data_IF_458731916802
#
_entry.id   IF_458731916802
#
_cell.length_a   1.000
_cell.length_b   1.000
_cell.length_c   1.000
_cell.angle_alpha   90.00
_cell.angle_beta   90.00
_cell.angle_gamma   90.00
#
_symmetry.space_group_name_H-M   'P 1'
#
loop_
_entity.id
_entity.type
_entity.pdbx_description
1 polymer ?
#
# COMPACT_ATOMS: atom_id res chain seq x y z
N UNK A 1 -62.55 -31.72 5.46
CA UNK A 1 -61.22 -32.04 6.02
C UNK A 1 -60.33 -31.45 5.07
N UNK A 2 -60.27 -29.86 5.04
CA UNK A 2 -59.25 -29.07 4.04
C UNK A 2 -58.48 -28.63 5.43
N UNK A 3 -57.71 -28.93 6.10
CA UNK A 3 -56.45 -28.14 6.96
C UNK A 3 -55.43 -28.95 6.88
N UNK A 4 -54.15 -29.22 5.76
CA UNK A 4 -52.94 -29.90 5.88
C UNK A 4 -52.16 -29.75 4.74
N UNK A 5 -52.16 -28.47 3.91
CA UNK A 5 -50.98 -28.21 3.01
C UNK A 5 -50.85 -26.90 2.76
N UNK A 6 -50.63 -26.04 3.79
CA UNK A 6 -50.17 -24.23 3.67
C UNK A 6 -49.32 -24.21 4.67
N UNK A 7 -48.70 -25.43 5.18
CA UNK A 7 -47.32 -24.98 5.39
C UNK A 7 -45.93 -25.25 5.59
N UNK A 8 -46.08 -26.04 3.89
CA UNK A 8 -44.87 -25.94 3.42
C UNK A 8 -44.60 -24.73 2.75
N UNK A 9 -45.77 -23.85 2.29
CA UNK A 9 -45.29 -23.11 1.47
C UNK A 9 -45.17 -22.04 2.28
N UNK A 10 -44.66 -21.70 3.40
CA UNK A 10 -44.55 -21.18 4.17
C UNK A 10 -42.84 -21.05 5.06
N UNK A 11 -42.74 -22.11 5.13
CA UNK A 11 -41.15 -22.43 5.33
C UNK A 11 -39.68 -22.10 4.48
N UNK A 12 -40.44 -21.89 3.33
CA UNK A 12 -38.94 -21.22 2.57
C UNK A 12 -38.88 -19.79 2.39
N UNK A 13 -39.72 -18.90 3.35
CA UNK A 13 -39.98 -17.53 3.23
C UNK A 13 -38.77 -17.22 4.36
N UNK A 14 -38.59 -18.19 4.77
CA UNK A 14 -37.46 -18.14 6.74
C UNK A 14 -35.85 -18.79 6.28
N UNK A 15 -36.18 -18.87 5.04
CA UNK A 15 -34.71 -19.65 4.33
C UNK A 15 -33.85 -18.25 3.07
N UNK A 16 -34.35 -17.51 2.99
CA UNK A 16 -32.93 -16.68 2.31
C UNK A 16 -32.20 -17.05 2.90
N UNK A 17 -31.60 -17.56 2.61
CA UNK A 17 -29.80 -17.95 2.70
C UNK A 17 -29.35 -15.88 2.27
N UNK A 18 -29.05 -15.38 3.04
CA UNK A 18 -28.22 -13.93 2.76
C UNK A 18 -26.44 -14.84 2.36
N UNK A 19 -26.52 -15.61 1.74
CA UNK A 19 -25.50 -15.68 1.14
C UNK A 19 -24.83 -14.15 0.87
N UNK A 20 -24.44 -13.72 1.18
CA UNK A 20 -23.97 -12.23 0.53
C UNK A 20 -23.73 -12.35 -0.56
N UNK A 21 -24.98 -11.87 -1.57
CA UNK A 21 -25.12 -11.96 -2.92
C UNK A 21 -24.14 -11.02 -3.53
N UNK A 22 -23.60 -10.30 -2.63
CA UNK A 22 -22.33 -9.53 -3.48
C UNK A 22 -21.21 -10.13 -3.65
N UNK A 23 -21.36 -10.95 -3.15
CA UNK A 23 -19.41 -12.13 -3.67
C UNK A 23 -19.74 -13.10 -4.52
N UNK A 24 -21.47 -12.80 -5.21
CA UNK A 24 -21.66 -14.14 -6.04
C UNK A 24 -21.50 -13.61 -7.31
N UNK A 25 -20.20 -13.50 -8.05
CA UNK A 25 -19.40 -13.27 -9.31
C UNK A 25 -18.32 -14.03 -9.41
N UNK A 26 -18.09 -14.58 -10.82
CA UNK A 26 -16.99 -15.26 -11.75
C UNK A 26 -15.75 -14.10 -11.68
N UNK A 27 -16.21 -13.13 -11.70
CA UNK A 27 -15.80 -11.33 -12.40
C UNK A 27 -15.54 -10.90 -10.99
N UNK A 28 -14.30 -11.22 -10.23
CA UNK A 28 -13.46 -10.98 -9.23
C UNK A 28 -11.98 -10.24 -9.86
N UNK A 29 -12.18 -9.30 -9.09
CA UNK A 29 -10.79 -8.50 -9.37
C UNK A 29 -9.63 -7.63 -8.33
N UNK A 30 -8.09 -7.38 -7.96
CA UNK A 30 -8.11 -6.79 -6.90
C UNK A 30 -8.33 -5.13 -7.46
N UNK A 31 -8.75 -4.38 -6.36
CA UNK A 31 -9.12 -2.94 -6.33
C UNK A 31 -7.92 -2.25 -5.52
N UNK A 32 -7.46 -1.31 -5.75
CA UNK A 32 -6.88 -0.22 -4.70
C UNK A 32 -8.18 0.62 -4.59
N UNK A 33 -7.79 0.59 -3.01
CA UNK A 33 -8.94 1.03 -2.34
C UNK A 33 -8.30 2.57 -1.52
N UNK A 34 -6.93 3.27 -1.74
CA UNK A 34 -6.48 4.39 -1.13
C UNK A 34 -5.15 4.35 -1.51
N UNK A 35 -4.98 5.42 -1.38
CA UNK A 35 -3.28 6.30 -1.45
C UNK A 35 -3.67 7.09 -0.38
N UNK A 36 -3.16 6.49 1.03
CA UNK A 36 -2.75 7.27 2.04
C UNK A 36 -1.47 8.00 2.87
N UNK A 37 -1.59 9.31 2.48
CA UNK A 37 -0.10 10.39 2.64
C UNK A 37 0.00 10.13 4.53
N UNK A 38 0.88 9.10 4.85
CA UNK A 38 1.05 9.48 6.24
C UNK A 38 2.58 9.95 6.16
N UNK A 39 2.30 11.49 6.69
CA UNK A 39 3.32 12.77 6.66
C UNK A 39 3.60 13.27 8.09
N UNK A 40 4.77 13.38 8.42
CA UNK A 40 4.93 14.52 9.82
C UNK A 40 4.70 15.85 9.28
N UNK A 41 4.85 16.61 10.19
CA UNK A 41 4.61 17.93 10.18
C UNK A 41 5.62 18.98 9.11
N UNK A 42 6.51 18.12 8.47
CA UNK A 42 7.36 18.90 8.01
C UNK A 42 7.80 18.47 5.86
N UNK A 43 5.90 17.57 6.28
CA UNK A 43 5.35 17.12 4.80
C UNK A 43 6.35 15.94 4.09
N UNK A 44 7.05 15.38 5.24
CA UNK A 44 7.71 14.20 4.94
C UNK A 44 7.59 13.47 5.50
N UNK A 45 7.54 11.48 4.87
CA UNK A 45 7.04 10.52 5.41
C UNK A 45 6.64 9.31 3.91
N UNK A 46 5.60 9.19 4.04
CA UNK A 46 5.33 7.77 2.90
C UNK A 46 3.70 8.00 2.35
N UNK A 47 3.94 7.11 0.82
CA UNK A 47 2.34 7.63 0.25
C UNK A 47 2.29 5.76 0.87
N UNK A 48 1.27 5.29 1.32
CA UNK A 48 0.82 3.87 1.41
C UNK A 48 -0.07 3.66 0.64
N UNK A 49 -0.36 2.48 -0.29
CA UNK A 49 -1.73 2.27 -1.43
C UNK A 49 -2.56 0.98 -0.92
N UNK A 50 -2.91 0.75 -0.50
CA UNK A 50 -3.81 -0.01 -0.05
C UNK A 50 -4.83 -0.90 -1.29
N UNK A 51 -4.98 -1.91 -1.26
CA UNK A 51 -5.82 -2.56 -2.08
C UNK A 51 -6.49 -3.76 -1.13
N UNK A 52 -7.39 -4.12 -1.93
CA UNK A 52 -8.15 -5.13 -1.57
C UNK A 52 -7.31 -6.84 -0.57
N UNK A 53 -8.04 -7.03 -0.12
CA UNK A 53 -6.61 -8.31 0.08
C UNK A 53 -6.72 -9.78 -0.52
N UNK A 54 -8.08 -9.63 -1.59
CA UNK A 54 -8.00 -10.69 -2.34
C UNK A 54 -8.78 -9.94 -3.24
N UNK A 55 -9.01 -10.79 -4.48
CA UNK A 55 -9.98 -10.11 -5.93
C UNK A 55 -11.32 -10.45 -5.05
N UNK A 56 -11.92 -8.82 -5.91
CA UNK A 56 -13.43 -9.18 -4.77
C UNK A 56 -14.61 -8.40 -6.31
N UNK A 57 -15.79 -8.87 -5.58
CA UNK A 57 -16.91 -7.78 -7.12
C UNK A 57 -17.05 -6.61 -6.58
N UNK A 58 -16.98 -6.00 -8.14
CA UNK A 58 -17.49 -4.36 -8.34
C UNK A 58 -18.43 -3.69 -6.70
N UNK A 59 -19.19 -4.94 -6.57
CA UNK A 59 -20.08 -4.29 -5.87
C UNK A 59 -19.72 -4.59 -4.44
N UNK A 60 -18.77 -5.68 -4.13
CA UNK A 60 -18.21 -5.31 -2.87
C UNK A 60 -16.49 -4.97 -2.87
N UNK A 61 -16.46 -4.30 -3.64
CA UNK A 61 -15.00 -3.30 -3.94
C UNK A 61 -15.97 -2.04 -3.55
N UNK A 62 -16.93 -1.64 -4.21
CA UNK A 62 -17.72 0.03 -3.76
C UNK A 62 -17.90 -0.10 -1.97
N UNK A 63 -18.31 -1.52 -1.63
CA UNK A 63 -19.03 -1.49 -0.30
C UNK A 63 -17.88 -1.61 0.78
N UNK A 64 -16.36 -1.86 0.65
CA UNK A 64 -15.31 -1.82 0.92
C UNK A 64 -15.09 -0.57 1.09
N UNK A 65 -15.04 0.11 -0.11
CA UNK A 65 -14.25 1.55 -0.15
C UNK A 65 -15.39 2.90 0.54
N UNK A 66 -16.52 2.09 0.77
CA UNK A 66 -17.44 2.80 1.94
C UNK A 66 -17.35 2.54 3.29
N UNK A 67 -16.86 1.67 3.77
CA UNK A 67 -16.72 1.48 5.17
C UNK A 67 -16.12 2.25 6.17
N UNK A 68 -16.53 3.20 7.20
CA UNK A 68 -16.72 4.14 8.06
C UNK A 68 -14.73 3.58 8.84
N UNK A 69 -14.63 2.42 9.23
CA UNK A 69 -13.75 2.03 9.72
C UNK A 69 -12.59 1.45 9.44
N UNK A 70 -12.61 1.97 7.31
CA UNK A 70 -11.95 1.77 6.60
C UNK A 70 -11.08 3.40 6.63
N UNK A 71 -11.71 4.20 6.95
CA UNK A 71 -11.33 5.68 6.34
C UNK A 71 -11.03 5.94 8.13
N UNK A 72 -11.55 5.62 9.25
CA UNK A 72 -11.16 6.06 10.63
C UNK A 72 -9.63 5.24 10.93
N UNK A 73 -9.19 4.25 9.90
CA UNK A 73 -7.83 3.53 10.17
C UNK A 73 -7.21 3.82 9.49
N UNK A 74 -7.21 4.64 8.81
CA UNK A 74 -6.45 5.56 7.42
C UNK A 74 -6.14 7.31 8.50
N UNK A 75 -6.77 7.44 8.97
CA UNK A 75 -6.73 9.05 9.73
C UNK A 75 -5.93 8.55 11.30
N UNK A 76 -6.16 7.38 11.90
CA UNK A 76 -5.38 6.76 12.84
C UNK A 76 -3.83 6.35 12.46
N UNK A 77 -3.63 6.06 11.33
CA UNK A 77 -2.41 5.84 10.78
C UNK A 77 -1.35 6.85 10.69
N UNK A 78 -2.13 7.56 9.84
CA UNK A 78 -2.03 9.25 9.65
C UNK A 78 -1.44 10.13 10.68
N UNK A 79 -1.86 9.89 12.03
CA UNK A 79 -1.86 10.25 13.02
C UNK A 79 -0.40 9.09 14.55
N UNK A 80 -0.82 7.93 14.04
CA UNK A 80 -0.15 7.66 14.87
C UNK A 80 1.63 6.77 14.39
N UNK A 81 1.69 7.05 13.15
CA UNK A 81 2.80 6.86 12.59
C UNK A 81 3.80 8.00 13.13
N UNK A 82 3.64 9.24 12.55
CA UNK A 82 4.45 9.97 13.20
C UNK A 82 4.69 10.23 15.31
N UNK A 83 3.70 10.01 15.65
CA UNK A 83 3.67 10.11 16.94
C UNK A 83 4.71 8.72 17.56
N UNK A 84 4.27 7.60 16.72
CA UNK A 84 5.49 5.96 16.81
C UNK A 84 7.03 6.15 16.94
N UNK A 85 7.21 7.27 15.55
CA UNK A 85 8.61 7.71 15.52
C UNK A 85 9.35 8.91 15.58
N UNK A 86 8.73 9.28 16.79
CA UNK A 86 9.20 10.49 17.55
C UNK A 86 8.79 11.58 17.04
N UNK A 87 7.80 12.19 15.79
CA UNK A 87 6.94 13.09 15.45
C UNK A 87 7.95 13.48 14.11
N UNK A 88 8.67 12.48 13.39
CA UNK A 88 9.65 12.93 12.04
C UNK A 88 9.66 11.84 11.52
N UNK A 89 9.24 12.04 10.65
CA UNK A 89 9.33 10.58 9.24
C UNK A 89 10.56 11.12 8.13
N UNK A 90 11.12 12.15 8.01
CA UNK A 90 12.20 12.42 6.79
C UNK A 90 13.03 11.29 7.09
N UNK A 91 13.79 10.76 8.34
CA UNK A 91 15.12 10.03 8.58
C UNK A 91 14.35 8.52 8.85
N UNK A 92 13.39 8.58 8.94
CA UNK A 92 12.46 6.81 9.44
C UNK A 92 12.68 5.97 8.14
N UNK A 93 13.15 4.74 8.20
CA UNK A 93 13.72 3.87 7.71
C UNK A 93 12.32 3.16 7.04
N UNK A 94 12.46 2.68 5.49
CA UNK A 94 10.62 2.71 4.73
C UNK A 94 10.84 1.05 5.24
N UNK A 95 11.20 0.04 5.64
CA UNK A 95 11.10 -1.19 6.16
C UNK A 95 10.70 -0.99 7.61
N UNK A 96 11.47 -0.08 8.39
CA UNK A 96 10.87 0.03 9.97
C UNK A 96 9.20 0.50 10.15
N UNK A 97 9.22 1.29 8.99
CA UNK A 97 7.87 1.83 8.45
C UNK A 97 6.71 0.65 8.06
N UNK A 98 7.30 0.18 7.53
CA UNK A 98 6.56 -0.64 6.56
C UNK A 98 6.08 -2.32 7.64
N UNK A 99 7.32 -2.65 8.22
CA UNK A 99 6.51 -3.10 9.69
C UNK A 99 5.54 -2.90 10.34
N UNK A 100 5.65 -1.23 11.08
CA UNK A 100 4.69 -1.13 11.65
C UNK A 100 3.25 -0.58 11.23
N UNK A 101 3.45 -0.26 10.13
CA UNK A 101 1.90 -0.17 9.31
C UNK A 101 1.49 -1.69 8.67
N UNK A 102 2.23 -2.14 8.77
CA UNK A 102 1.92 -4.00 8.49
C UNK A 102 1.13 -4.55 9.63
N UNK A 103 2.04 -4.21 10.74
CA UNK A 103 0.85 -4.34 12.16
C UNK A 103 -0.13 -3.43 12.76
N UNK A 104 -0.32 -2.30 11.72
CA UNK A 104 -1.67 -1.50 11.95
C UNK A 104 -2.92 -2.05 11.65
N UNK A 105 -3.88 -2.41 12.42
CA UNK A 105 -4.72 -3.04 11.37
C UNK A 105 -6.13 -1.92 11.21
N UNK A 106 -6.30 -1.89 10.55
CA UNK A 106 -7.26 -1.01 8.99
C UNK A 106 -8.30 -2.00 9.21
N UNK A 107 -8.45 -2.70 8.17
CA UNK A 107 -9.62 -4.02 7.69
C UNK A 107 -9.34 -5.23 7.71
N UNK A 108 -9.60 -6.12 7.70
CA UNK A 108 -9.12 -7.70 7.10
C UNK A 108 -9.55 -7.64 5.71
N UNK A 109 -9.93 -7.08 5.07
CA UNK A 109 -10.57 -7.17 3.58
C UNK A 109 -9.67 -5.79 2.85
N UNK A 110 -8.75 -5.24 3.61
CA UNK A 110 -8.01 -4.55 2.87
C UNK A 110 -6.07 -4.87 3.19
N UNK A 111 -5.23 -4.69 2.57
CA UNK A 111 -4.15 -4.93 2.68
C UNK A 111 -3.30 -3.98 1.81
N UNK A 112 -1.89 -3.68 2.25
CA UNK A 112 -0.39 -2.45 2.10
C UNK A 112 0.00 -3.38 0.61
N UNK A 113 -0.65 -2.71 -0.30
CA UNK A 113 -0.14 -2.95 -1.72
C UNK A 113 1.33 -2.45 -2.21
N UNK A 114 1.59 -1.47 -2.27
CA UNK A 114 2.95 -0.57 -2.19
C UNK A 114 3.16 0.93 -0.96
N UNK A 115 4.18 0.62 -0.67
CA UNK A 115 4.62 1.73 0.13
C UNK A 115 5.96 2.96 -0.56
N UNK A 116 5.89 3.97 -0.28
CA UNK A 116 6.62 4.45 -1.34
C UNK A 116 7.42 5.94 -0.56
N UNK A 117 8.50 6.47 -0.36
CA UNK A 117 9.03 7.40 0.07
C UNK A 117 8.30 9.05 -0.58
N UNK A 118 8.01 9.91 0.60
CA UNK A 118 7.10 10.98 0.05
C UNK A 118 7.40 11.83 0.80
N UNK A 119 7.23 13.73 0.09
CA UNK A 119 7.97 14.12 0.71
C UNK A 119 9.15 14.86 -0.12
N UNK A 120 9.51 16.36 -0.75
CA UNK A 120 10.21 16.36 -1.43
C UNK A 120 11.91 16.40 -0.56
N UNK A 121 12.00 17.01 0.30
CA UNK A 121 13.13 16.38 1.17
C UNK A 121 13.74 15.23 1.54
N UNK A 122 12.45 14.16 1.92
CA UNK A 122 12.85 12.98 1.55
C UNK A 122 13.07 12.18 0.20
N UNK A 123 12.33 12.25 -0.52
CA UNK A 123 12.80 12.02 -1.97
C UNK A 123 13.98 12.44 -2.67
N UNK A 124 14.33 13.56 -1.83
CA UNK A 124 15.94 14.15 -2.35
C UNK A 124 17.12 13.00 -1.83
N UNK A 125 16.60 12.24 -0.71
CA UNK A 125 17.98 11.27 -0.45
C UNK A 125 18.11 10.23 -1.77
N UNK A 126 17.13 9.74 -2.48
CA UNK A 126 17.30 9.05 -3.43
C UNK A 126 17.90 9.63 -4.92
N UNK A 127 18.68 11.21 -4.98
CA UNK A 127 18.92 11.52 -6.41
C UNK A 127 20.32 12.13 -6.20
N UNK A 128 21.16 11.27 -5.63
CA UNK A 128 22.47 11.94 -5.11
C UNK A 128 23.49 11.21 -5.93
N UNK A 129 24.88 12.21 -6.01
CA UNK A 129 25.59 11.33 -6.53
C UNK A 129 26.10 9.65 -6.30
N UNK A 130 25.84 9.12 -7.60
CA UNK A 130 26.56 7.62 -7.24
C UNK A 130 27.98 7.06 -7.70
N UNK A 131 29.06 6.88 -6.89
CA UNK A 131 30.33 6.89 -7.06
C UNK A 131 30.51 5.54 -8.37
N UNK A 132 29.59 4.72 -8.33
CA UNK A 132 29.62 3.49 -8.96
C UNK A 132 28.51 3.68 -10.61
N UNK A 133 27.85 5.11 -10.66
CA UNK A 133 27.13 5.43 -11.86
C UNK A 133 27.32 6.15 -12.18
N UNK A 134 28.93 6.10 -13.24
CA UNK A 134 28.50 7.51 -13.80
C UNK A 134 27.54 7.79 -14.43
N UNK A 135 27.42 9.50 -14.60
CA UNK A 135 26.32 10.15 -15.42
C UNK A 135 24.64 9.90 -14.54
N UNK A 136 25.14 9.35 -13.40
CA UNK A 136 23.59 9.46 -12.45
C UNK A 136 23.26 10.86 -12.49
N UNK A 137 21.41 10.34 -12.54
CA UNK A 137 21.18 11.17 -12.31
C UNK A 137 20.70 12.01 -11.12
N UNK A 138 20.93 13.86 -10.91
CA UNK A 138 21.00 14.48 -9.45
C UNK A 138 19.95 15.06 -9.15
N UNK A 139 18.58 14.79 -9.51
CA UNK A 139 17.50 14.97 -9.70
C UNK A 139 16.40 13.92 -9.79
N UNK A 140 15.12 14.73 -9.42
CA UNK A 140 14.20 13.35 -10.12
C UNK A 140 13.13 14.22 -10.27
N UNK A 141 11.75 13.52 -11.68
CA UNK A 141 11.02 14.05 -12.21
C UNK A 141 9.91 13.56 -11.39
N UNK A 142 9.29 14.50 -10.45
CA UNK A 142 7.97 13.94 -9.65
C UNK A 142 6.69 13.63 -10.16
N UNK A 143 6.72 13.77 -11.27
CA UNK A 143 5.45 12.86 -11.88
C UNK A 143 5.95 11.35 -12.35
N UNK A 144 7.04 10.99 -12.40
CA UNK A 144 7.49 9.79 -12.95
C UNK A 144 7.86 9.37 -11.52
N UNK A 145 8.66 9.53 -10.65
CA UNK A 145 9.31 9.40 -9.34
C UNK A 145 10.77 8.57 -9.65
N UNK A 146 11.16 8.26 -11.26
CA UNK A 146 12.14 7.02 -11.17
C UNK A 146 13.19 7.34 -10.25
N UNK A 147 13.72 6.30 -9.23
CA UNK A 147 14.81 6.44 -8.62
C UNK A 147 14.44 6.31 -7.12
N UNK A 148 12.95 6.78 -7.12
CA UNK A 148 12.06 7.07 -6.06
C UNK A 148 12.25 5.56 -5.32
N UNK A 149 12.27 5.46 -3.79
CA UNK A 149 12.54 4.09 -2.97
C UNK A 149 10.97 3.71 -2.70
N UNK A 150 10.89 2.39 -2.97
CA UNK A 150 9.84 2.05 -2.37
C UNK A 150 9.37 0.50 -2.21
N UNK A 151 8.17 0.38 -1.92
CA UNK A 151 8.29 -1.63 -1.71
C UNK A 151 6.79 -1.99 -1.98
N UNK A 152 7.53 -3.63 -2.42
CA UNK A 152 5.97 -4.02 -3.24
C UNK A 152 5.21 -4.97 -2.46
N UNK A 153 4.01 -5.52 -2.72
CA UNK A 153 3.37 -5.96 -2.08
C UNK A 153 4.24 -7.59 -1.48
N UNK A 154 4.68 -8.38 -2.21
CA UNK A 154 5.67 -9.02 -1.51
C UNK A 154 6.40 -8.88 -0.48
N UNK A 155 7.07 -7.61 -0.52
CA UNK A 155 8.03 -6.84 0.49
C UNK A 155 7.44 -6.78 1.62
N UNK A 156 6.23 -5.88 1.93
CA UNK A 156 5.49 -5.69 2.98
C UNK A 156 4.99 -7.16 3.78
N UNK A 157 4.22 -7.95 3.08
CA UNK A 157 3.42 -8.65 3.58
C UNK A 157 3.83 -10.05 4.11
N UNK A 158 5.44 -9.94 3.17
CA UNK A 158 5.93 -11.28 3.47
C UNK A 158 7.47 -11.34 3.97
N UNK A 159 8.15 -10.42 3.44
CA UNK A 159 9.75 -10.20 3.83
C UNK A 159 10.25 -9.95 4.84
N UNK A 160 9.43 -8.61 5.07
CA UNK A 160 9.33 -7.46 6.30
C UNK A 160 9.19 -8.12 7.53
N UNK A 161 7.77 -8.63 7.48
CA UNK A 161 7.54 -9.46 8.92
C UNK A 161 7.98 -10.57 9.05
N UNK A 162 9.07 -11.07 8.27
CA UNK A 162 9.74 -12.41 8.81
C UNK A 162 11.38 -11.83 8.82
N UNK A 163 11.46 -10.77 9.08
CA UNK A 163 12.78 -10.25 9.28
C UNK A 163 13.92 -9.74 8.10
N UNK A 164 13.42 -9.91 6.88
CA UNK A 164 13.97 -9.65 6.03
C UNK A 164 13.71 -7.88 5.80
N UNK A 165 14.88 -7.38 5.33
CA UNK A 165 15.20 -5.65 4.93
C UNK A 165 15.86 -6.47 3.33
N UNK A 166 14.82 -5.22 2.72
CA UNK A 166 15.11 -5.47 1.05
C UNK A 166 14.68 -4.27 1.15
N UNK A 167 15.57 -2.88 -0.09
CA UNK A 167 14.85 -1.60 -0.67
C UNK A 167 14.78 -1.56 -2.01
N UNK A 168 13.82 -1.06 -2.87
CA UNK A 168 13.96 -0.81 -3.99
C UNK A 168 13.75 0.51 -4.74
N UNK A 169 13.95 0.71 -5.58
CA UNK A 169 14.04 2.00 -6.63
C UNK A 169 13.11 1.63 -8.04
N UNK A 170 11.83 2.68 -8.11
CA UNK A 170 11.11 2.58 -8.70
C UNK A 170 11.52 3.01 -10.27
N UNK A 171 11.44 1.93 -11.22
CA UNK A 171 11.90 2.28 -12.55
C UNK A 171 12.82 2.30 -12.56
N UNK A 172 14.05 1.67 -12.32
CA UNK A 172 15.56 1.57 -12.23
C UNK A 172 15.55 0.72 -12.65
N UNK A 173 16.75 0.32 -13.93
CA UNK A 173 17.11 -1.30 -14.46
C UNK A 173 17.46 -2.73 -13.45
N UNK A 174 16.98 -3.56 -14.14
CA UNK A 174 17.15 -4.64 -13.16
C UNK A 174 17.81 -4.51 -11.86
N UNK A 175 19.70 -4.22 -12.34
CA UNK A 175 20.80 -4.53 -11.35
C UNK A 175 20.86 -3.51 -10.28
N UNK A 176 19.35 -2.46 -10.66
CA UNK A 176 19.89 -1.21 -9.64
C UNK A 176 18.33 -1.35 -9.09
N UNK A 177 17.80 -1.88 -9.52
CA UNK A 177 16.65 -1.56 -8.70
C UNK A 177 16.28 -2.64 -7.14
N UNK A 178 17.14 -3.15 -6.71
CA UNK A 178 16.81 -3.54 -5.20
C UNK A 178 18.34 -3.17 -4.81
N UNK A 179 18.83 -3.09 -3.69
CA UNK A 179 20.00 -3.44 -2.69
C UNK A 179 19.08 -4.11 -1.19
N UNK A 180 20.32 -4.63 -0.50
CA UNK A 180 20.30 -5.02 1.19
C UNK A 180 20.39 -3.84 2.04
N UNK A 181 20.67 -2.78 1.43
CA UNK A 181 20.81 -1.70 2.35
C UNK A 181 20.03 -0.40 1.80
N UNK A 182 19.79 0.82 2.61
CA UNK A 182 19.35 1.96 2.15
C UNK A 182 20.27 2.60 1.96
N UNK A 183 20.33 2.52 0.16
CA UNK A 183 21.35 3.51 -0.96
C UNK A 183 20.56 5.01 -0.97
N UNK A 184 21.25 5.93 -0.37
CA UNK A 184 20.65 7.22 -0.38
C UNK A 184 21.11 7.83 -1.76
N UNK A 185 21.29 7.67 -2.63
CA UNK A 185 21.91 7.98 -3.86
C UNK A 185 21.01 7.43 -5.23
N UNK A 186 21.35 8.05 -5.99
CA UNK A 186 21.41 7.36 -7.73
C UNK A 186 20.92 6.12 -8.05
N UNK A 187 20.08 5.14 -8.58
CA UNK A 187 20.04 4.22 -9.29
C UNK A 187 19.27 4.39 -11.18
N UNK A 188 19.39 4.97 -11.49
CA UNK A 188 19.45 5.57 -12.91
C UNK A 188 20.49 6.84 -12.94
N UNK A 189 20.61 6.51 -14.47
CA UNK A 189 21.56 7.59 -15.10
C UNK A 189 20.33 9.18 -16.34
N UNK A 190 21.07 9.80 -15.86
CA UNK A 190 20.85 11.06 -16.92
C UNK A 190 20.07 10.90 -18.35
N UNK A 191 20.89 9.71 -19.23
CA UNK A 191 20.18 9.00 -20.60
C UNK A 191 18.88 7.93 -19.97
N UNK A 192 18.88 7.48 -18.92
CA UNK A 192 17.81 6.36 -18.91
C UNK A 192 16.54 7.15 -18.48
N UNK A 193 16.81 8.35 -17.83
CA UNK A 193 15.61 9.59 -16.98
C UNK A 193 14.01 9.42 -17.93
N UNK A 194 13.19 9.13 -17.18
CA UNK A 194 11.46 9.30 -17.42
C UNK A 194 11.46 10.98 -17.26
N UNK A 195 10.50 11.76 -18.58
CA UNK A 195 10.12 13.12 -18.04
C UNK A 195 8.42 12.82 -18.27
#
# INVERSE_FOLDING_TARGET
>A
MVVAVLIIGTLKCCLTTDSDSIDESINKSPGIVAHVMVLDSTDNGFRVVYATAAPVTDERFAEICDRPGILEGFENLKRKAPEHFGGNLLETDICDFALYAYRFPIDKDVRIHNIFVAGKEKMDFYVRNNPDLPGCATWMHHGTEQGNQYLNADDINHCIPNGRRIYRYWKCRYLLQTSDTDERFSHFTEEERLY
#
